data_IF_641965809759
#
_entry.id   IF_641965809759
#
_cell.length_a   1.000
_cell.length_b   1.000
_cell.length_c   1.000
_cell.angle_alpha   90.00
_cell.angle_beta   90.00
_cell.angle_gamma   90.00
#
_symmetry.space_group_name_H-M   'P 1'
#
loop_
_entity.id
_entity.type
_entity.pdbx_description
1 polymer ?
#
# COMPACT_ATOMS: atom_id res chain seq x y z
N UNK A 1 11.97 -8.61 13.97
CA UNK A 1 11.37 -9.28 12.22
C UNK A 1 12.32 -10.49 11.75
N UNK A 2 11.54 -11.74 12.64
CA UNK A 2 11.30 -12.89 12.03
C UNK A 2 11.53 -12.95 10.38
N UNK A 3 12.50 -13.83 9.54
CA UNK A 3 12.58 -14.39 8.25
C UNK A 3 11.34 -14.67 7.77
N UNK A 4 10.32 -14.83 8.80
CA UNK A 4 8.76 -15.48 8.26
C UNK A 4 7.84 -13.87 8.09
N UNK A 5 8.25 -13.20 9.12
CA UNK A 5 7.69 -12.13 9.33
C UNK A 5 7.91 -11.05 7.44
N UNK A 6 9.31 -11.35 7.54
CA UNK A 6 9.81 -10.18 5.74
C UNK A 6 8.71 -11.75 4.32
N UNK A 7 9.06 -12.69 5.31
CA UNK A 7 8.71 -13.34 3.65
C UNK A 7 7.01 -12.90 3.76
N UNK A 8 5.77 -13.06 4.86
CA UNK A 8 4.59 -12.77 4.81
C UNK A 8 4.94 -11.53 4.04
N UNK A 9 5.13 -10.56 4.57
CA UNK A 9 5.49 -9.04 3.83
C UNK A 9 5.66 -9.14 2.54
N UNK A 10 6.45 -9.66 2.07
CA UNK A 10 7.01 -9.54 0.34
C UNK A 10 6.41 -10.15 -0.23
N UNK A 11 5.21 -11.89 0.42
CA UNK A 11 4.17 -12.51 -0.03
C UNK A 11 2.85 -11.53 -0.49
N UNK A 12 2.70 -10.95 0.64
CA UNK A 12 1.50 -9.94 0.22
C UNK A 12 1.87 -8.95 -0.82
N UNK A 13 2.85 -8.21 -0.67
CA UNK A 13 2.97 -7.31 -2.08
C UNK A 13 2.99 -8.19 -3.38
N UNK A 14 3.79 -9.18 -3.27
CA UNK A 14 3.88 -10.26 -4.46
C UNK A 14 2.02 -10.56 -4.99
N UNK A 15 1.39 -10.65 -3.99
CA UNK A 15 -0.09 -10.57 -4.14
C UNK A 15 -0.46 -9.83 -5.23
N UNK A 16 -0.50 -8.77 -4.09
CA UNK A 16 -0.67 -7.24 -4.79
C UNK A 16 -0.51 -7.16 -5.97
N UNK A 17 0.70 -7.24 -6.33
CA UNK A 17 1.57 -7.17 -7.68
C UNK A 17 0.83 -8.08 -8.74
N UNK A 18 0.78 -9.24 -8.76
CA UNK A 18 -0.03 -10.40 -9.17
C UNK A 18 -1.54 -10.09 -9.75
N UNK A 19 -2.05 -9.80 -8.28
CA UNK A 19 -3.89 -9.04 -8.64
C UNK A 19 -3.54 -7.81 -9.80
N UNK A 20 -2.94 -6.59 -9.82
CA UNK A 20 -3.12 -5.62 -10.47
C UNK A 20 -2.46 -6.04 -12.04
N UNK A 21 -1.72 -7.21 -12.04
CA UNK A 21 -1.46 -7.74 -13.49
C UNK A 21 -2.08 -8.24 -13.83
N UNK A 22 -2.97 -9.26 -13.45
CA UNK A 22 -3.95 -10.12 -13.46
C UNK A 22 -5.37 -9.19 -13.99
N UNK A 23 -5.94 -8.33 -12.92
CA UNK A 23 -6.86 -7.82 -13.46
C UNK A 23 -6.40 -6.59 -14.38
N UNK A 24 -5.44 -5.88 -15.00
CA UNK A 24 -5.52 -5.40 -16.14
C UNK A 24 -4.90 -6.02 -17.69
N UNK A 25 -4.76 -7.28 -17.61
CA UNK A 25 -4.50 -8.40 -18.26
C UNK A 25 -5.44 -9.08 -19.01
N UNK A 26 -6.30 -9.67 -17.83
CA UNK A 26 -7.48 -10.27 -17.50
C UNK A 26 -8.50 -9.83 -18.14
N UNK A 27 -9.57 -10.26 -18.68
CA UNK A 27 -10.98 -9.79 -18.78
C UNK A 27 -11.74 -9.83 -17.58
N UNK A 28 -13.21 -9.83 -17.25
CA UNK A 28 -14.20 -9.32 -16.10
C UNK A 28 -13.73 -10.98 -15.57
N UNK A 29 -13.93 -10.87 -14.18
CA UNK A 29 -14.11 -12.23 -13.50
C UNK A 29 -15.11 -13.05 -13.82
N UNK A 30 -14.91 -14.30 -13.98
CA UNK A 30 -16.49 -15.31 -14.08
C UNK A 30 -16.43 -15.98 -13.36
N UNK A 31 -15.43 -16.26 -12.91
CA UNK A 31 -16.04 -16.92 -11.00
C UNK A 31 -15.13 -16.29 -9.51
N UNK A 32 -15.87 -16.85 -9.07
CA UNK A 32 -15.68 -16.55 -7.14
C UNK A 32 -13.98 -16.27 -7.04
N UNK A 33 -13.22 -17.44 -7.42
CA UNK A 33 -11.81 -17.54 -7.35
C UNK A 33 -11.40 -16.12 -7.96
N UNK A 34 -11.77 -16.05 -9.37
CA UNK A 34 -11.20 -14.79 -10.30
C UNK A 34 -11.53 -13.82 -9.57
N UNK A 35 -12.35 -13.15 -9.22
CA UNK A 35 -12.84 -12.25 -8.10
C UNK A 35 -11.58 -11.76 -6.73
N UNK A 36 -11.77 -13.07 -6.47
CA UNK A 36 -10.45 -13.16 -5.06
C UNK A 36 -9.39 -12.77 -5.91
N UNK A 37 -8.86 -13.16 -7.02
CA UNK A 37 -7.63 -12.97 -7.66
C UNK A 37 -7.41 -11.91 -7.58
N UNK A 38 -8.54 -11.25 -8.48
CA UNK A 38 -8.16 -9.11 -9.21
C UNK A 38 -9.06 -8.76 -7.97
N UNK A 39 -9.34 -8.70 -6.89
CA UNK A 39 -10.21 -8.03 -6.19
C UNK A 39 -9.16 -7.30 -6.02
N UNK A 40 -7.76 -6.88 -5.87
CA UNK A 40 -7.04 -6.61 -4.74
C UNK A 40 -6.49 -5.26 -6.46
N UNK A 41 -6.29 -5.66 -7.53
CA UNK A 41 -5.74 -5.43 -8.92
C UNK A 41 -7.31 -4.52 -9.49
N UNK A 42 -8.40 -4.76 -9.34
CA UNK A 42 -9.82 -4.02 -9.71
C UNK A 42 -9.79 -3.00 -8.72
N UNK A 43 -9.60 -3.11 -7.39
CA UNK A 43 -9.69 -2.02 -6.31
C UNK A 43 -8.86 -0.95 -7.02
N UNK A 44 -7.64 -1.45 -7.28
CA UNK A 44 -6.09 -0.37 -7.67
C UNK A 44 -6.78 0.31 -8.98
N UNK A 45 -7.13 -0.51 -9.96
CA UNK A 45 -7.35 0.34 -11.05
C UNK A 45 -8.67 0.72 -10.77
N UNK A 46 -9.70 0.90 -10.61
CA UNK A 46 -11.04 1.39 -10.30
C UNK A 46 -10.63 2.80 -9.62
N UNK A 47 -10.12 2.74 -8.20
CA UNK A 47 -9.35 4.06 -7.36
C UNK A 47 -8.73 4.96 -8.57
N UNK A 48 -7.69 4.44 -9.14
CA UNK A 48 -6.73 5.44 -9.95
C UNK A 48 -7.77 6.05 -11.09
N UNK A 49 -8.92 5.12 -11.91
CA UNK A 49 -9.07 5.76 -12.81
C UNK A 49 -10.40 6.48 -12.21
N UNK A 50 -11.30 6.23 -11.31
CA UNK A 50 -11.76 7.43 -10.72
C UNK A 50 -11.31 8.92 -10.33
N UNK A 51 -10.18 8.93 -9.29
CA UNK A 51 -9.24 9.74 -9.29
C UNK A 51 -8.65 10.59 -10.05
N UNK A 52 -8.57 9.74 -11.73
CA UNK A 52 -8.44 10.62 -12.37
C UNK A 52 -9.66 11.15 -13.32
N UNK A 53 -10.22 10.76 -13.73
CA UNK A 53 -11.65 10.98 -14.00
C UNK A 53 -12.18 12.13 -13.09
N UNK A 54 -11.99 12.22 -11.86
CA UNK A 54 -12.15 13.53 -10.88
C UNK A 54 -11.92 14.50 -11.02
N UNK A 55 -10.01 14.98 -11.29
CA UNK A 55 -8.92 15.53 -11.74
C UNK A 55 -9.73 16.49 -13.19
N UNK A 56 -9.88 15.52 -14.07
CA UNK A 56 -10.57 15.94 -15.30
C UNK A 56 -11.66 16.68 -15.08
N UNK A 57 -12.97 16.59 -14.19
CA UNK A 57 -13.96 17.45 -13.91
C UNK A 57 -13.74 18.15 -12.94
N UNK A 58 -12.27 18.28 -12.21
CA UNK A 58 -12.29 19.24 -11.21
C UNK A 58 -11.83 20.87 -12.42
N UNK A 59 -11.95 21.96 -11.58
CA UNK A 59 -11.34 23.64 -12.01
C UNK A 59 -10.31 23.80 -12.34
N UNK A 60 -9.72 22.95 -11.37
CA UNK A 60 -8.22 23.04 -10.86
C UNK A 60 -7.12 22.83 -11.91
N UNK A 61 -6.11 23.04 -12.29
CA UNK A 61 -5.11 22.47 -12.71
C UNK A 61 -4.53 21.00 -12.79
N UNK A 62 -4.57 19.98 -13.59
CA UNK A 62 -4.41 18.69 -13.27
C UNK A 62 -3.32 18.16 -12.39
N UNK A 63 -1.92 18.68 -12.31
CA UNK A 63 -0.58 18.67 -11.98
C UNK A 63 -1.50 19.09 -10.66
N UNK A 64 -1.95 19.97 -9.88
CA UNK A 64 -2.38 20.37 -8.78
C UNK A 64 -2.83 19.25 -8.03
N UNK A 65 -3.98 19.14 -8.36
CA UNK A 65 -4.97 17.84 -7.85
C UNK A 65 -3.79 16.58 -7.87
N UNK A 66 -2.85 16.16 -8.83
CA UNK A 66 -2.30 15.06 -8.93
C UNK A 66 -1.36 15.14 -7.68
N UNK A 67 -0.66 16.46 -7.20
CA UNK A 67 0.00 16.62 -6.27
C UNK A 67 -0.61 16.75 -5.15
N UNK A 68 -1.52 17.00 -4.89
CA UNK A 68 -2.64 16.93 -3.69
C UNK A 68 -3.12 15.66 -3.63
N UNK A 69 -2.84 14.66 -4.71
CA UNK A 69 -3.39 13.06 -3.87
C UNK A 69 -1.67 12.33 -3.95
N UNK A 70 -0.75 12.83 -4.23
CA UNK A 70 0.66 12.74 -4.05
C UNK A 70 0.97 12.60 -2.04
N UNK A 71 0.56 14.23 -1.57
CA UNK A 71 0.23 14.75 -0.16
C UNK A 71 -0.67 13.96 0.13
N UNK A 72 -1.91 13.93 0.05
CA UNK A 72 -2.80 12.76 0.98
C UNK A 72 -2.46 11.53 1.31
N UNK A 73 -1.37 10.80 0.30
CA UNK A 73 -1.03 9.74 0.63
C UNK A 73 0.10 8.98 1.39
N UNK A 74 0.41 10.08 2.12
CA UNK A 74 1.45 10.38 3.30
C UNK A 74 0.36 9.91 4.84
N UNK A 75 -1.32 10.39 4.21
CA UNK A 75 -1.85 9.73 5.81
C UNK A 75 -1.93 8.25 5.65
N UNK A 76 -2.15 7.55 4.43
CA UNK A 76 -2.48 6.03 4.65
C UNK A 76 -1.00 5.81 4.62
N UNK A 77 0.50 6.07 4.31
CA UNK A 77 1.45 5.86 4.29
C UNK A 77 1.79 5.39 5.70
N UNK A 78 1.62 6.76 6.35
CA UNK A 78 2.01 6.46 7.83
C UNK A 78 1.17 5.45 8.72
N UNK A 79 -0.18 5.61 8.43
CA UNK A 79 -0.79 4.16 9.23
C UNK A 79 0.07 3.21 8.78
N UNK A 80 0.38 2.89 7.10
CA UNK A 80 1.21 1.27 6.88
C UNK A 80 2.02 1.38 7.89
N UNK A 81 3.23 2.70 7.86
CA UNK A 81 4.25 2.36 8.63
C UNK A 81 4.11 2.06 9.95
N UNK A 82 3.13 2.43 10.86
CA UNK A 82 3.33 2.41 12.06
C UNK A 82 2.48 1.19 11.94
N UNK A 83 1.86 0.48 11.36
CA UNK A 83 0.85 -0.57 11.88
C UNK A 83 2.13 -1.67 11.60
N UNK A 84 3.34 -1.56 10.34
CA UNK A 84 4.37 -2.35 10.46
C UNK A 84 5.26 -2.07 11.51
N UNK A 85 5.23 -1.04 11.88
CA UNK A 85 6.47 -0.98 13.06
C UNK A 85 5.88 -1.57 14.60
N UNK A 86 4.74 -1.54 14.23
CA UNK A 86 4.18 -2.12 15.80
C UNK A 86 3.89 -3.64 15.96
N UNK A 87 3.79 -4.53 14.90
CA UNK A 87 3.74 -5.38 14.48
C UNK A 87 4.82 -6.07 14.92
N UNK A 88 6.05 -5.22 14.16
CA UNK A 88 7.89 -5.74 14.27
C UNK A 88 8.08 -5.57 15.49
N UNK A 89 7.50 -4.51 16.19
CA UNK A 89 8.17 -4.07 17.95
C UNK A 89 8.00 -5.28 18.74
N UNK A 90 6.42 -6.04 18.30
CA UNK A 90 5.88 -7.11 19.60
C UNK A 90 6.92 -8.80 19.22
N UNK A 91 7.27 -9.78 20.44
CA UNK A 91 7.41 -8.89 21.80
C UNK A 91 9.11 -8.91 21.98
N UNK A 92 10.29 -8.54 20.82
CA UNK A 92 11.19 -8.16 20.95
C UNK A 92 11.45 -7.14 21.91
N UNK A 93 12.41 -7.71 23.14
CA UNK A 93 12.76 -6.95 24.18
C UNK A 93 14.48 -6.77 23.63
N UNK A 94 14.72 -6.16 22.63
CA UNK A 94 16.10 -5.65 22.34
C UNK A 94 16.36 -3.98 21.78
N UNK A 95 17.45 -4.23 22.23
CA UNK A 95 17.80 -2.50 22.48
C UNK A 95 18.10 -1.87 21.04
N UNK A 96 17.91 -2.45 20.16
CA UNK A 96 17.40 -1.47 18.52
C UNK A 96 16.57 -2.28 17.65
N UNK A 97 15.45 -2.48 18.31
CA UNK A 97 14.06 -3.59 17.88
C UNK A 97 14.05 -3.42 16.51
N UNK A 98 13.45 -4.50 15.47
CA UNK A 98 13.43 -4.47 14.16
C UNK A 98 12.08 -3.41 14.10
N UNK A 99 11.21 -3.47 14.65
CA UNK A 99 10.15 -1.81 14.82
C UNK A 99 11.14 -0.60 14.76
N UNK A 100 12.06 -0.31 14.79
CA UNK A 100 12.80 1.24 14.89
C UNK A 100 13.23 0.69 13.59
N UNK A 101 14.05 -0.54 13.14
CA UNK A 101 14.43 -0.46 11.70
C UNK A 101 13.53 -0.45 10.69
N UNK A 102 12.44 -0.87 10.85
CA UNK A 102 10.91 -0.89 10.13
C UNK A 102 10.90 0.41 10.19
N UNK A 103 10.56 1.21 10.84
CA UNK A 103 9.96 2.65 10.77
C UNK A 103 10.99 3.58 10.10
N UNK A 104 11.90 3.39 10.09
CA UNK A 104 13.61 4.80 9.59
C UNK A 104 13.34 4.27 8.33
N UNK A 105 13.30 2.48 7.95
CA UNK A 105 13.16 2.38 6.03
C UNK A 105 12.22 2.70 6.14
N UNK A 106 11.28 2.63 6.64
CA UNK A 106 9.44 2.88 5.98
C UNK A 106 9.20 3.86 5.64
N UNK A 107 9.83 4.62 6.42
CA UNK A 107 10.12 6.62 6.90
C UNK A 107 10.21 7.10 5.04
N UNK A 108 11.91 6.78 4.87
CA UNK A 108 12.73 7.20 4.08
C UNK A 108 11.76 6.34 3.12
N UNK A 109 11.52 5.44 2.71
CA UNK A 109 10.85 4.61 1.33
C UNK A 109 9.78 5.49 0.84
N UNK A 110 8.73 5.68 2.24
CA UNK A 110 7.11 6.62 2.12
C UNK A 110 8.00 8.07 1.49
N UNK A 111 8.95 8.56 1.70
CA UNK A 111 8.98 10.04 1.46
C UNK A 111 9.57 10.08 0.20
N UNK A 112 10.43 8.76 -0.31
CA UNK A 112 10.71 8.83 -1.45
C UNK A 112 9.68 8.57 -2.46
N UNK A 113 8.90 7.63 -2.18
CA UNK A 113 7.57 7.54 -3.15
C UNK A 113 6.75 8.92 -2.93
N UNK A 114 6.68 9.70 -1.85
CA UNK A 114 5.96 10.91 -1.84
C UNK A 114 6.65 11.84 -2.75
N UNK A 115 7.87 11.66 -3.17
CA UNK A 115 8.52 12.67 -3.95
C UNK A 115 8.54 11.79 -5.60
N UNK A 116 9.01 11.02 -5.89
CA UNK A 116 8.34 10.22 -7.00
C UNK A 116 6.65 10.69 -7.68
N UNK A 117 5.89 10.18 -6.64
CA UNK A 117 4.66 11.00 -7.04
C UNK A 117 4.34 12.65 -7.19
N UNK A 118 5.20 13.09 -6.68
CA UNK A 118 5.08 14.43 -6.95
C UNK A 118 5.84 15.34 -8.60
N UNK A 119 7.07 14.18 -8.61
CA UNK A 119 7.68 14.48 -10.02
C UNK A 119 7.09 14.03 -10.82
N UNK A 120 7.06 12.57 -10.89
CA UNK A 120 6.51 11.68 -12.20
C UNK A 120 4.99 12.07 -12.58
N UNK A 121 4.07 12.76 -11.32
CA UNK A 121 2.41 13.03 -11.75
C UNK A 121 2.22 11.47 -11.74
N UNK A 122 2.61 10.87 -10.40
CA UNK A 122 1.52 9.47 -10.23
C UNK A 122 1.00 9.64 -8.72
N UNK A 123 0.49 10.87 -8.37
CA UNK A 123 -0.21 10.84 -7.09
C UNK A 123 -1.43 10.17 -7.28
N UNK A 124 -2.30 9.97 -8.45
CA UNK A 124 -3.16 9.02 -7.80
C UNK A 124 -3.15 7.51 -7.65
N UNK A 125 -2.33 7.40 -8.17
CA UNK A 125 -1.45 5.92 -8.05
C UNK A 125 -0.99 5.76 -6.66
N UNK A 126 -0.54 6.80 -6.15
CA UNK A 126 0.58 6.54 -5.15
C UNK A 126 -0.61 6.33 -3.75
N UNK A 127 -1.73 7.33 -3.85
CA UNK A 127 -2.80 7.34 -3.00
C UNK A 127 -3.63 6.18 -3.18
N UNK A 128 -3.98 5.16 -4.44
CA UNK A 128 -4.43 3.97 -4.52
C UNK A 128 -3.78 2.70 -3.65
N UNK A 129 -1.98 3.04 -3.93
CA UNK A 129 -1.72 1.89 -3.72
C UNK A 129 -0.87 2.43 -2.05
N UNK A 130 -1.16 3.40 -1.64
CA UNK A 130 -0.61 3.47 -0.07
C UNK A 130 -2.03 3.40 0.59
N UNK A 131 -3.19 3.19 -0.38
CA UNK A 131 -4.65 2.64 0.87
C UNK A 131 -4.57 1.38 0.98
N UNK A 132 -4.02 0.36 0.04
CA UNK A 132 -3.64 -0.92 -0.63
C UNK A 132 -3.10 -1.26 0.90
N UNK A 133 -1.99 -0.31 1.28
CA UNK A 133 -0.59 -0.71 1.98
C UNK A 133 -1.46 -1.13 3.03
N UNK A 134 -2.30 0.12 3.63
CA UNK A 134 -2.81 0.63 5.18
C UNK A 134 -3.42 -1.14 5.25
N UNK A 135 -4.38 -1.61 4.45
CA UNK A 135 -5.15 -2.80 4.46
C UNK A 135 -4.08 -4.32 4.75
N UNK A 136 -3.05 -4.53 3.89
CA UNK A 136 -1.90 -4.86 4.21
C UNK A 136 -1.16 -5.04 5.76
N UNK A 137 -0.91 -4.10 6.37
CA UNK A 137 -0.80 -3.29 7.29
C UNK A 137 -1.70 -3.77 8.57
N UNK A 138 -3.06 -3.86 8.23
CA UNK A 138 -3.82 -4.58 9.29
C UNK A 138 -3.96 -5.62 9.48
N UNK A 139 -3.81 -6.27 8.27
CA UNK A 139 -4.39 -7.68 8.13
C UNK A 139 -2.61 -8.54 8.50
N UNK A 140 -1.55 -7.96 8.31
CA UNK A 140 -0.34 -8.64 8.99
C UNK A 140 -0.48 -8.53 10.80
N UNK A 141 -0.54 -6.96 10.88
CA UNK A 141 -0.64 -6.49 12.53
C UNK A 141 -2.31 -7.88 13.28
N UNK A 142 -2.78 -8.35 12.58
CA UNK A 142 -4.13 -9.26 12.77
C UNK A 142 -3.63 -10.71 13.41
N UNK A 143 -2.97 -10.85 11.53
CA UNK A 143 -2.05 -11.67 12.11
C UNK A 143 -0.78 -12.00 13.10
N UNK A 144 -0.06 -11.36 13.78
CA UNK A 144 0.81 -11.42 14.56
C UNK A 144 0.16 -11.74 15.92
N UNK A 145 -1.11 -10.64 16.03
CA UNK A 145 -2.07 -11.00 17.23
C UNK A 145 -2.17 -12.46 17.37
N UNK A 146 -2.88 -12.84 16.28
CA UNK A 146 -3.42 -14.35 16.24
C UNK A 146 -2.61 -15.66 16.24
N UNK A 147 -1.42 -15.36 15.88
CA UNK A 147 -0.48 -16.26 15.97
C UNK A 147 0.70 -16.20 16.04
N UNK A 148 1.04 -14.95 16.91
CA UNK A 148 2.65 -14.51 17.37
C UNK A 148 2.51 -14.90 18.98
N UNK A 149 2.09 -16.88 18.95
CA UNK A 149 2.10 -17.29 20.57
C UNK A 149 3.51 -17.76 20.74
#
# INVERSE_FOLDING_TARGET
MGAYQVFVWLFAWGFVGASIVVASTSGDPTTVTDSLIQFVGLFYLDTVSTLREFTELTAIAPRWTDAGYAVVSVVPLGVHVFLATAAAAYPDEEPLGAGDAVFGLGTIVGFCAVLAGLVFGLGAQLLAGSIIAVGIGVAMFGIEVAFGS
#
